data_IF_991283400437
#
_entry.id   IF_991283400437
#
_cell.length_a   1.000
_cell.length_b   1.000
_cell.length_c   1.000
_cell.angle_alpha   90.00
_cell.angle_beta   90.00
_cell.angle_gamma   90.00
#
_symmetry.space_group_name_H-M   'P 1'
#
loop_
_entity.id
_entity.type
_entity.pdbx_description
1 polymer ?
#
# COMPACT_ATOMS: atom_id res chain seq x y z
N UNK A 1 16.52 -0.42 9.35
CA UNK A 1 16.37 -2.11 8.34
C UNK A 1 17.51 -1.34 7.46
N UNK A 2 18.36 -2.12 6.43
CA UNK A 2 18.91 -1.70 5.95
C UNK A 2 18.59 -2.26 4.51
N UNK A 3 18.15 -0.85 3.49
CA UNK A 3 17.15 -0.91 2.11
C UNK A 3 18.55 -2.30 1.72
N UNK A 4 17.86 -3.14 0.39
CA UNK A 4 18.61 -3.86 -0.26
C UNK A 4 17.67 -3.92 -1.90
N UNK A 5 18.69 -2.94 -2.66
CA UNK A 5 18.42 -2.93 -3.80
C UNK A 5 18.71 -3.92 -4.94
N UNK A 6 19.67 -5.01 -4.60
CA UNK A 6 20.01 -6.18 -5.70
C UNK A 6 18.67 -6.86 -6.24
N UNK A 7 17.51 -7.08 -5.84
CA UNK A 7 16.31 -7.68 -6.30
C UNK A 7 15.64 -6.27 -7.20
N UNK A 8 15.54 -5.34 -6.38
CA UNK A 8 15.04 -4.13 -7.12
C UNK A 8 15.31 -4.12 -8.82
N UNK A 9 17.46 -3.47 -8.65
CA UNK A 9 18.27 -3.55 -9.58
C UNK A 9 17.74 -4.46 -10.49
N UNK A 10 17.84 -5.84 -10.27
CA UNK A 10 17.63 -6.94 -11.41
C UNK A 10 15.90 -6.78 -11.90
N UNK A 11 15.26 -6.76 -11.23
CA UNK A 11 13.88 -6.40 -11.77
C UNK A 11 13.40 -5.57 -12.53
N UNK A 12 14.28 -4.20 -12.69
CA UNK A 12 14.33 -3.11 -13.25
C UNK A 12 14.53 -3.33 -14.12
N UNK A 13 15.90 -3.87 -14.33
CA UNK A 13 16.83 -3.49 -15.66
C UNK A 13 16.58 -5.08 -16.81
N UNK A 14 15.70 -5.50 -16.28
CA UNK A 14 15.05 -6.57 -17.49
C UNK A 14 14.10 -6.81 -17.79
N UNK A 15 13.35 -6.05 -18.41
CA UNK A 15 11.91 -6.20 -18.95
C UNK A 15 11.32 -7.46 -19.00
N UNK A 16 11.90 -8.34 -19.61
CA UNK A 16 11.47 -10.34 -19.60
C UNK A 16 11.13 -10.61 -18.35
N UNK A 17 12.26 -10.30 -17.07
CA UNK A 17 11.98 -10.51 -16.14
C UNK A 17 10.74 -10.21 -15.39
N UNK A 18 10.58 -8.47 -15.38
CA UNK A 18 9.20 -7.68 -15.13
C UNK A 18 8.01 -8.29 -15.67
N UNK A 19 7.86 -8.77 -16.67
CA UNK A 19 6.96 -9.50 -17.59
C UNK A 19 6.43 -10.92 -16.77
N UNK A 20 7.76 -11.83 -16.67
CA UNK A 20 7.53 -13.18 -16.23
C UNK A 20 7.07 -12.90 -14.53
N UNK A 21 7.61 -11.84 -14.02
CA UNK A 21 6.83 -11.55 -12.53
C UNK A 21 5.56 -11.19 -13.00
N UNK A 22 5.00 -10.46 -13.33
CA UNK A 22 3.46 -9.94 -13.52
C UNK A 22 2.84 -11.35 -14.38
N UNK A 23 3.07 -12.75 -15.31
CA UNK A 23 2.59 -13.23 -15.55
C UNK A 23 2.53 -14.50 -14.29
N UNK A 24 3.51 -14.56 -13.50
CA UNK A 24 3.86 -15.59 -12.17
C UNK A 24 2.67 -15.00 -11.21
N UNK A 25 2.66 -13.66 -11.47
CA UNK A 25 1.45 -13.18 -10.22
C UNK A 25 -0.05 -13.40 -10.47
N UNK A 26 -0.57 -13.49 -11.89
CA UNK A 26 -1.76 -13.95 -12.49
C UNK A 26 -2.23 -14.92 -12.48
N UNK A 27 -1.11 -15.82 -12.83
CA UNK A 27 -2.01 -17.14 -12.53
C UNK A 27 -1.85 -17.58 -11.11
N UNK A 28 -0.53 -17.38 -10.06
CA UNK A 28 -0.48 -18.26 -8.46
C UNK A 28 -1.07 -17.33 -7.56
N UNK A 29 -1.38 -15.46 -7.78
CA UNK A 29 -1.09 -14.69 -6.86
C UNK A 29 -3.25 -14.64 -5.96
N UNK A 30 -3.35 -16.09 -5.86
CA UNK A 30 -5.34 -15.31 -5.27
C UNK A 30 -5.72 -15.88 -6.45
N UNK A 31 -6.01 -16.47 -7.34
CA UNK A 31 -6.69 -16.70 -8.53
C UNK A 31 -8.26 -16.57 -9.01
N UNK A 32 -8.71 -16.55 -7.11
CA UNK A 32 -10.40 -16.59 -7.09
C UNK A 32 -10.56 -16.22 -5.69
N UNK A 33 -9.57 -15.71 -5.09
CA UNK A 33 -9.53 -14.33 -3.99
C UNK A 33 -10.99 -13.54 -3.54
N UNK A 34 -11.69 -13.39 -2.89
CA UNK A 34 -12.67 -12.30 -2.70
C UNK A 34 -12.25 -10.97 -2.35
N UNK A 35 -11.06 -10.77 -1.89
CA UNK A 35 -10.38 -9.64 -1.80
C UNK A 35 -10.31 -8.87 -3.24
N UNK A 36 -10.25 -9.72 -4.24
CA UNK A 36 -9.73 -9.08 -5.54
C UNK A 36 -11.27 -8.92 -6.46
N UNK A 37 -12.09 -9.86 -6.08
CA UNK A 37 -13.38 -9.41 -6.58
C UNK A 37 -14.18 -7.98 -5.98
N UNK A 38 -13.75 -7.26 -4.63
CA UNK A 38 -14.14 -6.60 -3.60
C UNK A 38 -13.15 -5.54 -4.40
N UNK A 39 -11.90 -5.11 -4.63
CA UNK A 39 -10.87 -4.73 -5.20
C UNK A 39 -11.56 -3.86 -6.68
N UNK A 40 -11.77 -4.90 -7.54
CA UNK A 40 -12.76 -4.01 -8.51
C UNK A 40 -13.79 -3.47 -8.19
N UNK A 41 -14.66 -3.98 -7.40
CA UNK A 41 -16.11 -3.35 -6.96
C UNK A 41 -15.33 -1.64 -6.23
N UNK A 42 -14.80 -1.75 -5.75
CA UNK A 42 -13.79 -0.41 -5.31
C UNK A 42 -13.49 0.55 -6.41
N UNK A 43 -12.73 0.48 -7.23
CA UNK A 43 -12.39 1.26 -8.26
C UNK A 43 -13.71 1.45 -8.85
N UNK A 44 -14.28 0.36 -9.55
CA UNK A 44 -15.81 0.61 -9.87
C UNK A 44 -16.72 2.34 -9.11
N UNK A 45 -16.61 1.85 -7.92
CA UNK A 45 -17.27 2.48 -7.01
C UNK A 45 -16.74 4.16 -6.62
N UNK A 46 -15.40 3.86 -6.66
CA UNK A 46 -14.72 5.54 -6.55
C UNK A 46 -15.08 6.76 -7.73
N UNK A 47 -15.21 6.51 -8.97
CA UNK A 47 -16.02 7.12 -9.84
C UNK A 47 -17.40 7.48 -9.79
N UNK A 48 -17.98 6.81 -8.59
CA UNK A 48 -19.77 7.22 -8.53
C UNK A 48 -20.30 7.84 -7.28
N UNK A 49 -19.24 7.21 -6.14
CA UNK A 49 -19.61 7.94 -5.03
C UNK A 49 -18.50 8.77 -4.27
N UNK A 50 -18.92 9.54 -3.19
CA UNK A 50 -17.37 10.14 -2.38
C UNK A 50 -17.12 9.08 -1.76
N UNK A 51 -15.49 9.33 -1.93
CA UNK A 51 -14.48 8.40 -1.16
C UNK A 51 -14.60 8.96 0.48
N UNK A 52 -15.35 9.66 0.84
CA UNK A 52 -15.68 9.99 2.43
C UNK A 52 -17.07 9.45 2.90
N UNK A 53 -17.74 8.69 1.87
CA UNK A 53 -19.00 8.22 2.14
C UNK A 53 -18.97 6.85 3.19
N UNK A 54 -19.96 6.81 3.84
CA UNK A 54 -20.26 5.34 4.73
C UNK A 54 -19.86 4.42 3.47
N UNK A 55 -20.80 4.61 3.15
CA UNK A 55 -20.53 2.95 1.38
C UNK A 55 -19.27 2.61 1.30
N UNK A 56 -18.13 4.01 0.85
CA UNK A 56 -17.16 3.50 -0.13
C UNK A 56 -16.10 3.29 1.55
N UNK A 57 -16.10 3.95 2.28
CA UNK A 57 -15.68 3.61 3.80
C UNK A 57 -16.08 2.10 3.86
N UNK A 58 -17.07 1.96 4.26
CA UNK A 58 -17.28 0.61 4.48
C UNK A 58 -16.88 -0.50 3.32
N UNK A 59 -16.74 -0.41 2.41
CA UNK A 59 -16.36 -0.83 1.27
C UNK A 59 -14.46 -1.76 1.63
N UNK A 60 -13.78 -0.72 1.94
CA UNK A 60 -12.54 -0.11 1.98
C UNK A 60 -12.02 -1.15 3.19
N UNK A 61 -12.35 -0.96 4.45
CA UNK A 61 -13.07 -1.83 5.46
C UNK A 61 -12.98 -3.25 5.42
N UNK A 62 -13.79 -3.26 4.68
CA UNK A 62 -13.87 -4.84 3.91
C UNK A 62 -13.04 -5.22 3.40
N UNK A 63 -12.38 -4.71 2.36
CA UNK A 63 -11.27 -5.12 1.56
C UNK A 63 -10.35 -5.47 2.59
N UNK A 64 -10.03 -4.64 3.39
CA UNK A 64 -9.12 -4.47 4.21
C UNK A 64 -8.63 -5.88 5.24
N UNK A 65 -10.27 -6.58 5.94
CA UNK A 65 -10.50 -7.60 6.26
C UNK A 65 -10.46 -8.76 5.55
N UNK A 66 -10.50 -8.50 4.39
CA UNK A 66 -9.74 -9.80 3.23
C UNK A 66 -8.50 -9.83 2.63
N UNK A 67 -7.99 -8.41 2.78
CA UNK A 67 -6.71 -8.32 2.89
C UNK A 67 -6.20 -9.06 3.93
N UNK A 68 -6.18 -9.85 5.01
CA UNK A 68 -5.72 -10.29 6.07
C UNK A 68 -5.10 -9.20 7.10
N UNK A 69 -5.96 -7.55 7.37
CA UNK A 69 -5.67 -6.75 8.19
C UNK A 69 -6.31 -6.80 9.37
N UNK A 70 -7.43 -7.44 9.41
CA UNK A 70 -7.94 -7.91 10.78
C UNK A 70 -7.69 -9.47 11.08
N UNK A 71 -6.20 -9.95 11.10
CA UNK A 71 -6.15 -11.15 12.12
C UNK A 71 -4.81 -11.28 13.15
N UNK A 72 -4.67 -12.45 13.49
CA UNK A 72 -3.65 -12.36 14.66
C UNK A 72 -2.28 -11.62 15.03
N UNK A 73 -2.04 -10.69 13.38
CA UNK A 73 -0.54 -9.78 13.88
C UNK A 73 -1.12 -8.35 13.34
N UNK A 74 -2.35 -8.21 12.95
CA UNK A 74 -2.86 -7.19 12.31
C UNK A 74 -4.44 -7.03 12.87
N UNK A 75 -4.92 -6.25 13.55
CA UNK A 75 -6.36 -5.78 13.59
C UNK A 75 -6.45 -4.12 13.36
N UNK A 76 -7.83 -3.96 12.89
CA UNK A 76 -7.90 -2.41 12.49
C UNK A 76 -8.78 -2.09 13.80
N UNK A 77 -8.88 -0.53 13.91
CA UNK A 77 -9.64 -0.01 14.95
C UNK A 77 -11.09 -0.38 14.68
N UNK A 78 -12.24 0.08 15.66
CA UNK A 78 -13.40 -0.04 15.20
C UNK A 78 -14.13 0.73 14.22
N UNK A 79 -14.92 0.53 13.35
CA UNK A 79 -15.18 1.20 11.93
C UNK A 79 -15.84 2.53 12.07
N UNK A 80 -16.17 3.20 13.41
CA UNK A 80 -16.35 4.12 13.18
C UNK A 80 -15.00 4.91 13.71
N UNK A 81 -14.45 5.14 14.66
CA UNK A 81 -12.88 5.26 15.09
C UNK A 81 -12.07 5.37 13.38
N UNK A 82 -12.19 4.34 12.45
CA UNK A 82 -11.74 4.20 11.52
C UNK A 82 -11.77 5.35 10.30
N UNK A 83 -13.40 5.31 10.58
CA UNK A 83 -14.10 6.46 9.52
C UNK A 83 -13.52 7.70 9.67
N UNK A 84 -14.04 8.17 10.99
CA UNK A 84 -13.72 9.51 11.52
C UNK A 84 -12.36 10.18 11.34
N UNK A 85 -11.30 9.15 11.34
CA UNK A 85 -10.12 9.42 11.55
C UNK A 85 -9.76 9.73 10.01
N UNK A 86 -10.34 9.04 9.00
CA UNK A 86 -10.06 9.23 7.62
C UNK A 86 -10.74 10.62 7.13
N UNK A 87 -12.11 10.83 7.50
CA UNK A 87 -12.90 11.85 6.98
C UNK A 87 -12.14 13.17 8.14
N UNK A 88 -11.63 13.23 9.28
CA UNK A 88 -10.76 14.45 9.66
C UNK A 88 -10.05 14.72 8.89
N UNK A 89 -9.00 13.50 7.92
CA UNK A 89 -8.15 13.89 7.16
C UNK A 89 -8.18 14.16 5.79
N UNK A 90 -9.74 14.71 5.70
CA UNK A 90 -10.32 14.86 4.27
C UNK A 90 -8.96 16.38 3.01
N UNK A 91 -9.26 16.74 3.96
CA UNK A 91 -8.30 17.56 2.84
C UNK A 91 -6.90 17.78 2.55
N UNK A 92 -5.92 17.20 3.46
CA UNK A 92 -4.92 15.86 3.03
C UNK A 92 -5.17 15.17 1.82
N UNK A 93 -6.16 14.23 2.13
CA UNK A 93 -6.27 13.33 1.13
C UNK A 93 -6.83 14.07 -0.44
N UNK A 94 -7.60 14.85 -0.20
CA UNK A 94 -8.16 15.18 -1.54
C UNK A 94 -7.03 15.93 -2.05
N UNK A 95 -6.24 16.53 -1.24
CA UNK A 95 -4.81 17.17 -2.02
C UNK A 95 -4.14 16.08 -2.95
N UNK A 96 -3.66 14.74 -1.94
CA UNK A 96 -3.19 13.87 -2.83
C UNK A 96 -3.88 13.38 -3.77
N UNK A 97 -5.01 13.12 -3.74
CA UNK A 97 -5.95 12.69 -4.87
C UNK A 97 -5.39 13.33 -6.31
N UNK A 98 -4.55 14.56 -6.30
CA UNK A 98 -4.77 15.11 -7.58
C UNK A 98 -2.92 14.35 -8.28
N UNK A 99 -2.41 13.78 -7.24
CA UNK A 99 -1.42 13.44 -7.88
C UNK A 99 -1.40 11.57 -8.74
N UNK A 100 -0.09 11.22 -8.77
CA UNK A 100 -0.07 9.86 -9.83
C UNK A 100 1.09 9.28 -9.84
N UNK A 101 1.70 8.08 -9.23
CA UNK A 101 2.68 7.88 -8.66
C UNK A 101 3.67 8.20 -9.90
N UNK A 102 3.08 8.20 -11.62
CA UNK A 102 3.96 8.15 -12.71
C UNK A 102 4.49 9.67 -13.32
N UNK A 103 3.41 10.69 -12.32
CA UNK A 103 3.64 11.80 -12.67
C UNK A 103 4.57 12.69 -12.12
N UNK A 104 5.15 12.00 -11.04
CA UNK A 104 5.42 13.08 -9.79
C UNK A 104 6.84 13.42 -10.71
N UNK A 105 7.32 14.99 -10.57
CA UNK A 105 8.18 15.80 -9.99
C UNK A 105 8.93 16.04 -9.09
N UNK A 106 10.34 15.67 -8.60
CA UNK A 106 10.85 15.66 -7.50
C UNK A 106 10.53 16.44 -6.32
N UNK A 107 10.02 17.77 -6.40
CA UNK A 107 9.42 18.83 -5.79
C UNK A 107 7.95 18.13 -5.19
N UNK A 108 7.09 18.05 -6.15
CA UNK A 108 5.73 17.03 -5.54
C UNK A 108 5.85 16.00 -4.70
N UNK A 109 6.98 14.93 -5.03
CA UNK A 109 7.12 14.02 -4.43
C UNK A 109 7.64 14.24 -3.18
N UNK A 110 8.61 15.09 -2.62
CA UNK A 110 8.60 15.71 -1.60
C UNK A 110 7.43 16.48 -0.79
N UNK A 111 6.60 16.94 -1.90
CA UNK A 111 5.24 17.78 -0.63
C UNK A 111 4.12 16.28 -0.64
N UNK A 112 4.08 15.72 -1.16
CA UNK A 112 3.95 14.38 -1.28
C UNK A 112 4.06 13.17 0.32
N UNK A 113 5.66 13.29 0.30
CA UNK A 113 5.94 12.28 1.11
C UNK A 113 5.67 13.31 2.87
N UNK A 114 5.54 14.46 3.28
CA UNK A 114 5.34 15.19 4.02
C UNK A 114 4.13 15.23 4.59
N UNK A 115 3.16 14.92 3.61
CA UNK A 115 1.72 15.17 3.93
C UNK A 115 1.78 13.11 4.61
N UNK A 116 2.11 12.86 3.52
CA UNK A 116 1.99 11.03 4.05
C UNK A 116 2.33 10.95 5.48
N UNK A 117 4.25 11.78 5.67
CA UNK A 117 4.42 11.83 7.10
C UNK A 117 3.32 12.17 8.06
N UNK A 118 2.42 13.28 7.61
CA UNK A 118 1.61 13.63 8.70
C UNK A 118 0.43 12.54 8.77
N UNK A 119 0.11 12.39 8.04
CA UNK A 119 -1.11 11.27 7.63
C UNK A 119 -0.61 10.34 8.41
N UNK A 120 0.30 9.82 8.47
CA UNK A 120 1.18 8.25 9.71
C UNK A 120 0.43 8.63 10.59
N UNK A 121 1.15 9.97 11.16
CA UNK A 121 0.77 10.26 12.17
C UNK A 121 -0.94 10.28 12.96
N UNK A 122 -1.53 11.10 12.06
CA UNK A 122 -2.96 11.38 12.47
C UNK A 122 -4.02 10.48 12.22
N UNK A 123 -3.70 9.70 11.38
CA UNK A 123 -4.58 8.08 11.01
C UNK A 123 -4.64 7.07 12.07
N UNK A 124 -5.79 7.04 12.84
CA UNK A 124 -6.20 6.10 13.87
C UNK A 124 -6.34 4.61 13.20
N UNK A 125 -5.64 4.06 12.29
CA UNK A 125 -6.21 3.02 12.02
C UNK A 125 -6.21 1.37 12.41
N UNK A 126 -5.56 1.67 13.12
CA UNK A 126 -4.89 0.02 14.24
C UNK A 126 -5.63 -0.14 15.18
N UNK A 127 -5.97 -0.93 15.70
CA UNK A 127 -6.77 -1.49 16.79
C UNK A 127 -5.89 -1.80 17.72
N UNK A 128 -6.38 -2.38 19.04
CA UNK A 128 -5.73 -3.42 20.06
C UNK A 128 -5.89 -4.80 19.87
N UNK A 129 -4.49 -5.35 20.52
CA UNK A 129 -4.09 -6.63 20.71
C UNK A 129 -5.31 -7.01 21.27
N UNK A 130 -5.37 -8.72 21.35
CA UNK A 130 -5.53 -9.56 22.05
C UNK A 130 -5.76 -9.44 23.90
N UNK A 131 -4.70 -8.46 23.74
CA UNK A 131 -4.49 -7.98 25.09
C UNK A 131 -4.71 -7.14 25.63
N UNK A 132 -5.41 -6.07 25.03
CA UNK A 132 -5.59 -5.27 25.06
C UNK A 132 -5.03 -3.57 24.55
N UNK A 133 -3.86 -4.00 24.42
CA UNK A 133 -2.44 -2.96 23.89
C UNK A 133 -2.65 -2.45 22.35
N UNK A 134 -2.38 -0.99 22.15
CA UNK A 134 -2.31 -0.56 21.43
C UNK A 134 -1.41 -1.33 20.41
N UNK A 135 -1.95 -1.75 18.60
CA UNK A 135 -1.01 -2.29 17.30
C UNK A 135 -0.19 -1.15 17.40
N UNK A 136 1.45 -1.27 17.42
CA UNK A 136 2.31 0.23 17.18
C UNK A 136 2.87 -0.12 15.39
N UNK A 137 2.59 -1.19 14.75
CA UNK A 137 3.02 -1.74 13.33
C UNK A 137 2.12 -0.93 12.73
N UNK A 138 1.84 -0.07 12.17
CA UNK A 138 0.61 1.02 10.95
C UNK A 138 0.77 0.14 10.15
N UNK A 139 2.22 0.61 9.64
CA UNK A 139 3.06 0.72 8.25
C UNK A 139 1.72 -0.13 6.99
N UNK A 140 1.84 -1.49 7.68
CA UNK A 140 0.92 -1.93 6.36
C UNK A 140 -0.40 -1.68 5.84
N UNK A 141 -1.01 -2.22 7.30
CA UNK A 141 -2.74 -0.97 7.44
C UNK A 141 -2.72 0.21 7.00
N UNK A 142 -1.81 1.18 6.96
CA UNK A 142 -1.59 2.44 6.26
C UNK A 142 -1.52 2.13 4.88
N UNK A 143 -0.68 1.84 4.39
CA UNK A 143 0.04 1.78 2.75
C UNK A 143 -1.68 1.06 2.32
N UNK A 144 -1.90 0.02 3.18
CA UNK A 144 -3.09 -0.70 2.11
C UNK A 144 -4.20 -0.04 2.55
N UNK A 145 -5.04 1.16 3.37
CA UNK A 145 -5.69 2.11 3.37
C UNK A 145 -5.36 3.14 2.64
N UNK A 146 -4.10 3.62 2.54
CA UNK A 146 -3.98 4.82 1.51
C UNK A 146 -4.02 4.44 -0.14
N UNK A 147 -3.56 3.37 -0.15
CA UNK A 147 -3.98 2.68 -1.63
C UNK A 147 -5.09 2.62 -2.33
N UNK A 148 -5.98 2.34 -1.34
CA UNK A 148 -7.36 2.16 -1.38
C UNK A 148 -8.10 3.28 -1.83
N UNK A 149 -7.41 4.77 -1.10
CA UNK A 149 -8.35 5.90 -0.99
C UNK A 149 -7.51 6.97 -1.88
N UNK A 150 -6.59 6.46 -2.77
CA UNK A 150 -5.74 7.36 -3.37
C UNK A 150 -4.11 6.25 -4.21
N UNK A 151 -5.20 5.02 -5.37
CA UNK A 151 -4.76 3.95 -5.81
C UNK A 151 -3.95 4.27 -6.83
N UNK A 152 -3.99 5.46 -7.63
CA UNK A 152 -3.04 5.83 -8.88
C UNK A 152 -1.84 6.45 -7.71
N UNK A 153 -1.36 6.68 -6.76
CA UNK A 153 -0.56 7.27 -5.89
C UNK A 153 0.39 6.36 -5.19
N UNK A 154 -0.50 5.75 -4.06
CA UNK A 154 0.11 4.61 -3.17
C UNK A 154 0.06 3.27 -3.66
N UNK A 155 1.18 2.86 -3.58
CA UNK A 155 1.69 1.60 -3.67
C UNK A 155 1.13 0.78 -2.33
N UNK A 156 0.67 -0.29 -2.48
CA UNK A 156 0.42 -0.85 -1.30
C UNK A 156 1.62 -1.89 -0.46
N UNK A 157 2.09 -1.77 0.38
CA UNK A 157 2.96 -2.45 1.27
C UNK A 157 2.56 -3.80 2.04
N UNK A 158 3.18 -4.93 1.74
CA UNK A 158 3.04 -5.93 2.80
C UNK A 158 4.23 -6.77 3.56
N UNK A 159 4.25 -7.17 4.80
CA UNK A 159 5.39 -7.89 4.80
C UNK A 159 6.09 -8.95 4.08
N UNK A 160 5.25 -9.82 3.97
CA UNK A 160 5.19 -10.69 3.10
C UNK A 160 6.54 -10.98 1.84
N UNK A 161 5.93 -10.39 1.06
CA UNK A 161 6.35 -9.37 0.08
C UNK A 161 7.01 -8.31 -0.76
N UNK A 162 6.48 -6.81 -0.37
CA UNK A 162 7.39 -5.74 -0.32
C UNK A 162 8.20 -5.72 0.93
N UNK A 163 8.40 -5.96 2.22
CA UNK A 163 9.02 -5.81 2.97
C UNK A 163 10.58 -6.71 2.87
N UNK A 164 10.26 -8.16 2.49
CA UNK A 164 11.01 -9.56 2.27
C UNK A 164 11.72 -9.17 1.55
N UNK A 165 11.18 -8.71 0.32
CA UNK A 165 12.28 -8.04 -1.22
C UNK A 165 13.01 -7.17 -0.66
N UNK A 166 12.32 -6.21 -0.28
CA UNK A 166 13.63 -4.54 0.01
C UNK A 166 14.57 -5.10 1.03
N UNK A 167 14.25 -5.48 2.36
CA UNK A 167 15.01 -5.78 3.61
C UNK A 167 15.21 -6.91 3.49
N UNK A 168 15.12 -8.52 3.31
CA UNK A 168 14.86 -9.89 3.71
C UNK A 168 14.59 -9.91 5.03
N UNK A 169 13.40 -9.06 5.44
CA UNK A 169 13.02 -8.79 6.96
C UNK A 169 11.86 -8.82 6.52
N UNK A 170 10.64 -9.30 7.41
CA UNK A 170 9.38 -9.16 7.48
C UNK A 170 8.58 -8.47 8.78
N UNK A 171 9.63 -7.73 9.61
CA UNK A 171 9.60 -7.52 10.87
C UNK A 171 9.43 -5.75 11.10
N UNK A 172 8.38 -5.27 11.72
CA UNK A 172 8.19 -3.77 11.44
C UNK A 172 8.56 -3.04 12.61
N UNK A 173 8.88 -2.36 12.94
CA UNK A 173 9.60 -1.82 14.29
C UNK A 173 8.53 -1.46 14.83
N UNK A 174 8.60 -2.01 16.12
CA UNK A 174 7.30 -2.24 17.55
C UNK A 174 8.18 -2.07 18.94
N UNK A 175 9.16 -1.29 19.18
CA UNK A 175 9.85 -1.31 20.50
C UNK A 175 8.69 -0.67 21.07
N UNK A 176 8.47 -0.80 22.70
CA UNK A 176 8.29 -0.36 23.57
C UNK A 176 8.35 1.15 24.05
N UNK A 177 7.06 1.89 23.98
CA UNK A 177 6.80 3.62 24.41
C UNK A 177 7.96 4.47 23.49
N UNK A 178 8.21 4.33 22.14
CA UNK A 178 8.68 5.23 21.68
C UNK A 178 7.93 6.14 20.26
N UNK A 179 7.82 7.27 19.78
CA UNK A 179 7.28 8.02 19.19
C UNK A 179 8.48 8.08 17.83
N UNK A 180 9.77 7.47 17.99
CA UNK A 180 11.09 7.15 17.19
C UNK A 180 10.56 5.45 16.38
N UNK A 181 9.11 4.85 16.63
CA UNK A 181 9.23 3.69 16.04
C UNK A 181 7.86 4.38 14.58
N UNK A 182 6.92 5.44 15.00
CA UNK A 182 6.77 5.64 13.77
C UNK A 182 7.45 6.73 12.96
N UNK A 183 8.41 7.02 13.12
CA UNK A 183 10.03 7.80 12.36
C UNK A 183 10.23 6.31 11.20
N UNK A 184 10.28 5.35 12.36
CA UNK A 184 11.33 4.38 11.76
C UNK A 184 10.61 3.52 10.74
N UNK A 185 8.73 3.63 10.95
CA UNK A 185 7.64 3.05 9.77
C UNK A 185 7.92 3.83 8.73
N UNK A 186 8.09 5.14 9.05
CA UNK A 186 7.83 6.36 7.45
C UNK A 186 9.10 6.33 7.30
N UNK A 187 10.41 5.96 7.79
CA UNK A 187 11.69 5.98 7.05
C UNK A 187 11.61 4.70 5.97
N UNK A 188 10.66 3.45 6.53
CA UNK A 188 11.41 2.26 5.31
C UNK A 188 9.92 2.86 4.62
N UNK A 189 8.81 3.14 4.41
CA UNK A 189 7.74 4.09 3.65
C UNK A 189 8.51 4.71 2.67
N UNK A 190 9.19 6.05 2.96
CA UNK A 190 10.07 6.32 2.23
C UNK A 190 10.86 6.12 1.36
N UNK A 191 11.76 4.86 1.75
CA UNK A 191 12.59 4.65 1.12
C UNK A 191 12.40 3.42 0.09
N UNK A 192 11.31 2.47 0.58
CA UNK A 192 10.42 1.80 -0.41
C UNK A 192 9.76 2.63 -1.62
N UNK A 193 9.21 4.02 -0.99
CA UNK A 193 8.22 5.13 -1.87
C UNK A 193 9.25 5.33 -2.88
N UNK A 194 10.09 5.30 -2.56
CA UNK A 194 11.20 5.97 -3.81
C UNK A 194 11.40 5.13 -4.86
N UNK A 195 11.89 3.91 -4.55
CA UNK A 195 11.72 2.97 -5.58
C UNK A 195 10.46 3.14 -6.57
N UNK A 196 9.77 2.81 -5.83
CA UNK A 196 8.20 2.37 -6.86
C UNK A 196 7.97 3.70 -7.71
N UNK A 197 8.62 5.41 -7.00
CA UNK A 197 8.31 6.05 -7.94
C UNK A 197 9.39 6.08 -9.18
N UNK A 198 10.82 5.50 -8.94
CA UNK A 198 11.39 5.26 -9.63
C UNK A 198 11.20 4.33 -11.01
N UNK A 199 10.80 3.12 -10.83
CA UNK A 199 10.11 1.93 -11.03
C UNK A 199 8.92 2.55 -11.75
N UNK A 200 8.10 3.59 -11.74
CA UNK A 200 7.13 3.97 -12.43
C UNK A 200 7.80 5.17 -13.80
N UNK A 201 8.87 5.65 -13.30
CA UNK A 201 9.21 6.25 -14.68
C UNK A 201 10.23 5.46 -15.31
N UNK A 202 10.03 4.05 -15.41
CA UNK A 202 11.32 3.73 -16.06
C UNK A 202 10.71 2.74 -17.53
N UNK A 203 9.03 2.35 -16.27
CA UNK A 203 8.18 1.74 -17.20
C UNK A 203 6.89 2.29 -17.72
N UNK A 204 6.76 2.07 -18.83
CA UNK A 204 4.94 2.33 -19.67
C UNK A 204 4.34 1.42 -18.81
N UNK A 205 3.68 1.37 -17.35
CA UNK A 205 2.86 0.83 -16.67
C UNK A 205 1.79 0.60 -16.87
N UNK A 206 1.18 1.26 -17.77
CA UNK A 206 -0.75 1.69 -18.32
C UNK A 206 -1.09 0.50 -19.11
N UNK A 207 -0.02 -0.18 -20.22
CA UNK A 207 -0.06 -1.48 -20.69
C UNK A 207 -0.31 -2.66 -20.38
N UNK A 208 0.22 -2.56 -19.05
CA UNK A 208 0.01 -4.26 -18.02
C UNK A 208 -1.34 -4.02 -17.08
N UNK A 209 -1.96 -3.18 -17.00
CA UNK A 209 -3.34 -2.86 -16.83
C UNK A 209 -4.35 -3.79 -16.58
N UNK A 210 -5.17 -4.63 -15.88
CA UNK A 210 -6.28 -5.48 -16.66
C UNK A 210 -7.05 -5.33 -15.58
N UNK A 211 -8.18 -6.35 -15.99
CA UNK A 211 -9.32 -6.71 -15.05
C UNK A 211 -9.77 -7.25 -13.56
N UNK A 212 -7.83 -7.78 -13.53
CA UNK A 212 -7.33 -8.71 -12.11
C UNK A 212 -6.99 -8.30 -11.53
N UNK A 213 -5.72 -8.58 -11.17
CA UNK A 213 -4.83 -7.86 -10.17
C UNK A 213 -4.24 -6.42 -10.46
N UNK A 214 -4.25 -6.10 -11.55
CA UNK A 214 -3.60 -5.04 -12.11
C UNK A 214 -4.91 -3.86 -12.25
N UNK A 215 -5.30 -3.42 -11.23
CA UNK A 215 -6.52 -2.87 -11.82
C UNK A 215 -5.91 -1.12 -11.90
N UNK A 216 -4.25 -0.71 -11.55
CA UNK A 216 -3.92 0.25 -11.37
C UNK A 216 -2.52 0.49 -11.72
N UNK A 217 -1.79 1.13 -11.83
CA UNK A 217 -0.10 1.39 -11.51
C UNK A 217 0.32 0.93 -10.61
N UNK A 218 0.29 1.82 -9.58
CA UNK A 218 0.40 0.98 -8.13
C UNK A 218 0.31 -0.29 -7.83
N UNK A 219 -0.63 -1.01 -8.04
CA UNK A 219 -1.29 -2.39 -8.10
C UNK A 219 -0.23 -3.39 -9.57
N UNK A 220 0.09 -2.93 -10.62
CA UNK A 220 0.78 -3.31 -11.38
C UNK A 220 2.57 -3.54 -10.82
N UNK A 221 3.62 -2.33 -10.04
CA UNK A 221 4.16 -2.20 -9.40
C UNK A 221 4.59 -3.51 -7.97
N UNK A 222 3.58 -3.38 -7.48
CA UNK A 222 2.85 -4.19 -6.17
C UNK A 222 3.35 -6.42 -6.82
N UNK A 223 2.31 -6.39 -7.79
CA UNK A 223 2.55 -7.13 -8.58
C UNK A 223 3.28 -8.14 -9.38
N UNK A 224 4.47 -6.90 -9.81
CA UNK A 224 5.53 -7.25 -10.20
C UNK A 224 6.66 -7.37 -8.99
N UNK A 225 6.43 -7.23 -7.88
CA UNK A 225 7.18 -7.63 -6.54
C UNK A 225 6.46 -8.83 -6.03
N UNK A 226 5.63 -9.07 -5.89
CA UNK A 226 5.19 -10.35 -5.71
C UNK A 226 5.38 -11.37 -6.54
N UNK A 227 5.28 -10.80 -7.75
CA UNK A 227 5.80 -12.42 -8.53
C UNK A 227 7.35 -12.52 -9.06
N UNK A 228 8.14 -11.75 -8.51
CA UNK A 228 9.45 -12.09 -8.43
C UNK A 228 9.68 -12.70 -6.99
N UNK A 229 9.22 -12.25 -6.48
CA UNK A 229 9.25 -13.07 -4.80
C UNK A 229 8.71 -14.65 -5.20
N UNK A 230 7.82 -15.38 -5.90
CA UNK A 230 7.74 -16.30 -6.51
C UNK A 230 8.43 -17.34 -7.63
N UNK A 231 9.09 -16.15 -8.43
CA UNK A 231 10.34 -16.74 -9.13
C UNK A 231 11.59 -17.08 -8.57
N UNK A 232 11.72 -16.42 -7.50
CA UNK A 232 13.06 -16.32 -7.05
C UNK A 232 12.44 -17.71 -5.32
#
# INVERSE_FOLDING_TARGET
>A
MKLKLNKFQKLISKKELFNEALEKTKKEYRPLDPGQYLYNLLLEKRNKVDIFSDEYLELVYTILIAWNMNGRGAKLNDFDLFKDSIRKNRNKLNYLKRYSIEKLNEKEKNDVLEIIKVLFMELDLVGKNRSGKKIKSKLVTFSKTLHFLLPELIVPIDRRYTLAFFYNNTQVPTKPNSKSNDEKQIEIFNEIYNQFVELARIYHLKQYIDKKWNGNITKVIDNAIIGYSKLS
#
